data_IF_539308063295
#
_entry.id   IF_539308063295
#
_cell.length_a   1.000
_cell.length_b   1.000
_cell.length_c   1.000
_cell.angle_alpha   90.00
_cell.angle_beta   90.00
_cell.angle_gamma   90.00
#
_symmetry.space_group_name_H-M   'P 1'
#
loop_
_entity.id
_entity.type
_entity.pdbx_description
1 polymer ?
#
# COMPACT_ATOMS: atom_id res chain seq x y z
N UNK A 1 12.21 -1.61 -20.41
CA UNK A 1 11.38 -0.89 -19.38
C UNK A 1 10.31 -0.41 -19.53
N UNK A 2 9.22 -1.13 -19.46
CA UNK A 2 7.89 -0.61 -19.33
C UNK A 2 7.31 0.32 -18.48
N UNK A 3 7.52 1.56 -18.43
CA UNK A 3 6.98 2.44 -17.26
C UNK A 3 5.10 2.26 -17.89
N UNK A 4 4.67 1.53 -16.77
CA UNK A 4 3.14 1.35 -16.34
C UNK A 4 2.61 2.41 -15.02
N UNK A 5 1.77 2.97 -15.40
CA UNK A 5 0.58 3.72 -14.65
C UNK A 5 -0.50 2.42 -13.67
N UNK A 6 0.11 2.41 -12.69
CA UNK A 6 -1.01 1.11 -11.99
C UNK A 6 -1.74 1.70 -11.50
N UNK A 7 -3.15 1.69 -11.83
CA UNK A 7 -4.36 2.81 -10.66
C UNK A 7 -4.57 1.92 -10.43
N UNK A 8 -4.30 1.82 -9.10
CA UNK A 8 -4.92 1.08 -7.49
C UNK A 8 -5.24 2.07 -6.31
N UNK A 9 -6.13 1.96 -5.91
CA UNK A 9 -6.89 3.05 -4.92
C UNK A 9 -5.85 2.54 -4.01
N UNK A 10 -4.48 3.33 -3.62
CA UNK A 10 -3.42 3.14 -3.01
C UNK A 10 -3.75 3.78 -1.53
N UNK A 11 -4.26 3.41 -0.58
CA UNK A 11 -3.92 4.13 0.61
C UNK A 11 -2.78 4.67 0.95
N UNK A 12 -2.53 5.73 0.40
CA UNK A 12 -1.30 6.65 1.06
C UNK A 12 -1.01 6.83 2.64
N UNK A 13 -0.79 6.10 3.51
CA UNK A 13 -0.59 6.26 4.85
C UNK A 13 0.40 7.04 4.92
N UNK A 14 1.94 6.97 4.15
CA UNK A 14 3.08 7.15 4.17
C UNK A 14 3.11 8.89 3.84
N UNK A 15 2.47 9.74 4.83
CA UNK A 15 2.50 11.60 5.00
C UNK A 15 3.09 11.65 6.28
N UNK A 16 4.16 11.02 6.44
CA UNK A 16 4.88 11.82 7.73
C UNK A 16 5.57 13.09 6.97
N UNK A 17 6.23 13.38 6.39
CA UNK A 17 6.10 14.79 5.12
C UNK A 17 5.25 15.55 5.53
N UNK A 18 4.02 15.78 5.21
CA UNK A 18 3.19 16.57 5.15
C UNK A 18 3.28 17.17 6.92
N UNK A 19 3.21 15.63 7.75
CA UNK A 19 3.39 16.45 8.95
C UNK A 19 4.07 17.47 9.24
N UNK A 20 5.33 17.15 8.55
CA UNK A 20 6.51 18.45 8.99
C UNK A 20 6.91 19.49 7.90
N UNK A 21 5.55 19.68 7.08
CA UNK A 21 5.50 20.65 5.71
C UNK A 21 5.41 21.85 6.51
N UNK A 22 6.34 23.16 5.89
CA UNK A 22 5.92 24.32 6.30
C UNK A 22 4.97 24.94 5.09
N UNK A 23 4.18 23.91 4.06
CA UNK A 23 3.54 24.75 3.14
C UNK A 23 1.61 24.78 4.03
N UNK A 24 1.57 25.93 3.19
CA UNK A 24 0.24 26.75 4.13
C UNK A 24 -0.99 25.39 4.23
N UNK A 25 -0.98 24.54 2.89
CA UNK A 25 -2.28 23.68 2.49
C UNK A 25 -2.11 22.92 3.28
N UNK A 26 -0.35 22.19 3.52
CA UNK A 26 -0.28 21.05 4.58
C UNK A 26 -0.89 21.27 5.76
N UNK A 27 -0.30 22.67 6.47
CA UNK A 27 -0.47 23.03 7.52
C UNK A 27 -2.40 22.58 8.15
N UNK A 28 -3.07 23.65 6.82
CA UNK A 28 -4.73 23.66 7.18
C UNK A 28 -5.22 22.16 6.90
N UNK A 29 -4.71 21.27 6.26
CA UNK A 29 -4.70 19.98 6.65
C UNK A 29 -4.52 18.97 7.40
N UNK A 30 -3.49 19.33 8.02
CA UNK A 30 -3.52 19.03 9.61
C UNK A 30 -4.00 19.52 10.73
N UNK A 31 -4.31 20.84 10.09
CA UNK A 31 -5.26 21.25 11.69
C UNK A 31 -6.74 20.64 11.38
N UNK A 32 -7.02 20.82 10.18
CA UNK A 32 -8.40 20.05 10.10
C UNK A 32 -8.93 18.69 10.26
N UNK A 33 -7.69 17.75 9.62
CA UNK A 33 -7.56 16.30 10.42
C UNK A 33 -7.61 15.83 11.96
N UNK A 34 -6.96 16.96 12.49
CA UNK A 34 -6.49 16.90 13.93
C UNK A 34 -8.01 17.16 14.47
N UNK A 35 -9.36 18.19 14.00
CA UNK A 35 -10.53 18.54 14.78
C UNK A 35 -11.29 17.31 14.21
N UNK A 36 -10.63 16.48 12.92
CA UNK A 36 -11.80 15.62 12.71
C UNK A 36 -11.60 14.64 13.49
N UNK A 37 -10.39 14.46 13.98
CA UNK A 37 -10.38 13.27 14.76
C UNK A 37 -10.66 13.73 15.97
N UNK A 38 -11.02 14.21 16.77
CA UNK A 38 -11.20 14.98 17.89
C UNK A 38 -12.81 14.91 18.21
N UNK A 39 -13.57 15.13 16.81
CA UNK A 39 -14.72 15.11 16.74
C UNK A 39 -15.14 13.45 16.67
N UNK A 40 -14.62 12.03 16.39
CA UNK A 40 -14.57 11.00 16.04
C UNK A 40 -14.52 10.49 17.19
N UNK A 41 -13.33 11.02 18.24
CA UNK A 41 -12.90 10.46 19.40
C UNK A 41 -14.45 11.01 20.37
N UNK A 42 -14.68 12.31 20.30
CA UNK A 42 -15.71 12.58 21.28
C UNK A 42 -17.08 11.67 21.20
N UNK A 43 -17.39 11.10 20.14
CA UNK A 43 -18.55 10.46 19.66
C UNK A 43 -18.54 8.95 19.80
N UNK A 44 -17.19 8.35 19.99
CA UNK A 44 -16.82 6.84 20.24
C UNK A 44 -16.69 7.14 21.85
N UNK A 45 -16.71 8.03 23.03
CA UNK A 45 -16.38 7.78 23.84
C UNK A 45 -14.65 8.01 24.33
N UNK A 46 -14.40 7.00 25.65
CA UNK A 46 -13.32 6.32 25.87
C UNK A 46 -12.63 5.46 25.00
N UNK A 47 -11.60 5.32 24.34
CA UNK A 47 -10.42 4.54 23.79
C UNK A 47 -9.41 3.92 24.51
N UNK A 48 -9.27 2.74 24.68
CA UNK A 48 -7.91 2.31 24.79
C UNK A 48 -6.90 2.58 23.37
N UNK A 49 -5.83 3.75 24.42
CA UNK A 49 -4.54 4.25 22.93
C UNK A 49 -3.77 3.38 22.75
N UNK A 50 -3.48 1.90 23.48
CA UNK A 50 -2.67 0.94 22.99
C UNK A 50 -3.26 0.25 22.37
N UNK A 51 -5.03 0.03 22.08
CA UNK A 51 -5.45 -0.86 21.32
C UNK A 51 -5.86 0.14 20.01
N UNK A 52 -5.68 1.48 19.86
CA UNK A 52 -5.86 2.01 18.59
C UNK A 52 -4.36 2.04 17.82
N UNK A 53 -3.56 2.36 18.56
CA UNK A 53 -2.21 2.01 17.95
C UNK A 53 -1.88 0.77 17.55
N UNK A 54 -2.02 -0.82 17.99
CA UNK A 54 -2.23 -1.60 17.69
C UNK A 54 -2.41 -2.20 16.38
N UNK A 55 -3.96 -1.44 16.27
CA UNK A 55 -4.95 -1.36 15.04
C UNK A 55 -4.39 -0.67 13.94
N UNK A 56 -3.75 0.79 14.38
CA UNK A 56 -3.01 1.48 13.14
C UNK A 56 -2.32 0.89 12.71
N UNK A 57 -1.22 -0.11 13.23
CA UNK A 57 0.23 -0.50 12.92
C UNK A 57 -0.26 -1.29 11.88
N UNK A 58 -1.34 -2.23 12.08
CA UNK A 58 -1.88 -3.43 11.07
C UNK A 58 -2.24 -2.87 9.91
N UNK A 59 -3.04 -1.66 9.80
CA UNK A 59 -3.38 -1.00 8.85
C UNK A 59 -2.40 -0.55 7.50
N UNK A 60 -1.97 0.01 8.61
CA UNK A 60 -0.26 0.18 8.27
C UNK A 60 0.48 -0.55 7.25
N UNK A 61 0.85 -2.07 7.74
CA UNK A 61 1.02 -3.11 6.97
C UNK A 61 0.56 -3.72 6.27
N UNK A 62 -1.21 -3.20 6.36
CA UNK A 62 -1.80 -4.04 5.07
C UNK A 62 -1.48 -2.54 3.58
N UNK A 63 -1.40 -1.85 4.10
CA UNK A 63 -0.86 -0.54 3.58
C UNK A 63 0.66 -0.60 2.30
N UNK A 64 1.95 -1.32 3.15
CA UNK A 64 2.79 -1.79 2.99
C UNK A 64 2.77 -2.96 1.84
N UNK A 65 1.90 -3.77 2.77
CA UNK A 65 1.63 -5.45 1.27
C UNK A 65 0.97 -4.58 0.05
N UNK A 66 0.21 -4.22 -0.04
CA UNK A 66 -0.91 -3.66 -0.93
C UNK A 66 0.27 -3.09 -1.75
N UNK A 67 1.29 -1.97 -1.41
CA UNK A 67 2.39 -1.48 -2.34
C UNK A 67 3.33 -2.51 -3.04
N UNK A 68 3.66 -3.28 -1.85
CA UNK A 68 4.75 -4.29 -2.25
C UNK A 68 4.45 -5.09 -3.26
N UNK A 69 2.61 -5.18 -3.46
CA UNK A 69 2.20 -6.17 -4.55
C UNK A 69 2.36 -5.52 -5.84
N UNK A 70 1.82 -4.37 -5.49
CA UNK A 70 1.96 -3.13 -6.92
C UNK A 70 2.86 -2.38 -7.30
N UNK A 71 4.25 -2.37 -6.65
CA UNK A 71 5.43 -2.10 -7.07
C UNK A 71 6.53 -3.31 -7.83
N UNK A 72 6.21 -4.14 -7.29
CA UNK A 72 7.22 -5.42 -7.74
C UNK A 72 6.22 -6.37 -8.74
N UNK A 73 7.67 -6.21 -9.57
CA UNK A 73 7.63 -7.72 -10.68
C UNK A 73 6.46 -8.99 -9.93
N UNK A 74 5.60 -9.51 -10.60
CA UNK A 74 5.15 -10.96 -9.91
C UNK A 74 6.28 -11.96 -10.33
N UNK A 75 6.48 -12.91 -8.99
CA UNK A 75 7.65 -13.89 -9.13
C UNK A 75 9.32 -13.03 -9.25
N UNK A 76 9.35 -11.72 -8.73
CA UNK A 76 10.83 -10.96 -8.79
C UNK A 76 11.45 -11.66 -7.86
N UNK A 77 12.66 -12.04 -7.88
CA UNK A 77 13.85 -12.49 -6.69
C UNK A 77 13.84 -11.26 -5.97
N UNK A 78 14.41 -11.58 -4.39
CA UNK A 78 14.71 -10.49 -3.56
C UNK A 78 15.50 -9.09 -3.90
N UNK A 79 16.45 -9.83 -4.68
CA UNK A 79 17.56 -9.07 -5.06
C UNK A 79 16.77 -7.84 -6.05
N UNK A 80 16.15 -8.42 -6.70
CA UNK A 80 15.57 -7.04 -7.99
C UNK A 80 14.34 -6.34 -7.53
N UNK A 81 13.54 -6.94 -6.28
CA UNK A 81 12.34 -6.13 -5.64
C UNK A 81 12.52 -4.68 -5.89
N UNK A 82 11.88 -3.78 -5.44
CA UNK A 82 12.17 -2.52 -5.64
C UNK A 82 12.77 -1.98 -4.21
N UNK A 83 13.43 -1.07 -4.16
CA UNK A 83 14.17 -0.29 -3.23
C UNK A 83 13.68 -0.40 -2.18
N UNK A 84 12.58 -0.04 -1.46
CA UNK A 84 11.60 0.07 -0.51
C UNK A 84 11.54 -1.47 0.26
N UNK A 85 11.77 -2.33 -0.53
CA UNK A 85 11.25 -3.51 0.01
C UNK A 85 12.52 -4.68 0.43
N UNK A 86 13.37 -4.40 0.22
CA UNK A 86 15.01 -5.83 -0.39
C UNK A 86 14.85 -5.92 1.15
N UNK A 87 14.60 -5.01 2.37
CA UNK A 87 15.29 -4.94 3.91
C UNK A 87 13.95 -5.35 4.18
N UNK A 88 13.05 -5.20 3.86
CA UNK A 88 11.69 -6.00 4.72
C UNK A 88 10.72 -4.55 4.86
N UNK A 89 9.87 -4.84 5.17
CA UNK A 89 8.46 -3.63 5.36
C UNK A 89 8.79 -2.30 6.47
N UNK A 90 8.74 -1.41 7.07
CA UNK A 90 9.11 0.02 7.51
C UNK A 90 8.06 0.00 9.14
N UNK A 91 7.16 -1.27 8.52
CA UNK A 91 6.21 -1.29 9.93
C UNK A 91 6.73 -2.22 10.80
N UNK A 92 6.86 -2.40 11.84
CA UNK A 92 6.88 -3.56 12.96
C UNK A 92 5.91 -3.37 14.01
N UNK A 93 5.66 -4.95 13.77
CA UNK A 93 4.91 -5.52 14.27
C UNK A 93 5.13 -6.52 15.84
N UNK A 94 4.72 -6.26 16.55
CA UNK A 94 4.93 -6.93 17.95
C UNK A 94 6.92 -6.88 18.40
N UNK A 95 7.53 -5.95 17.80
CA UNK A 95 8.68 -5.24 17.89
C UNK A 95 9.42 -6.45 16.55
N UNK A 96 8.69 -6.66 15.89
CA UNK A 96 9.54 -7.71 14.72
C UNK A 96 9.32 -6.79 13.52
N UNK A 97 10.37 -7.06 12.79
CA UNK A 97 10.43 -6.73 11.52
C UNK A 97 9.66 -7.40 10.52
N UNK A 98 8.55 -7.04 9.66
CA UNK A 98 7.47 -7.76 8.14
C UNK A 98 8.81 -8.00 7.23
N UNK A 99 8.78 -8.57 6.69
CA UNK A 99 9.67 -9.42 5.48
C UNK A 99 8.21 -9.78 4.82
N UNK A 100 8.15 -9.48 3.10
CA UNK A 100 7.81 -9.96 2.41
C UNK A 100 8.61 -11.14 1.32
N UNK A 101 8.40 -12.03 0.57
CA UNK A 101 9.05 -12.41 -0.56
C UNK A 101 8.41 -12.85 -1.46
N UNK A 102 8.21 -13.13 -3.39
CA UNK A 102 7.64 -13.35 -3.93
C UNK A 102 8.57 -14.92 -4.11
N UNK A 103 7.67 -15.87 -3.82
CA UNK A 103 8.10 -17.32 -4.25
C UNK A 103 7.56 -18.00 -5.31
N UNK A 104 6.56 -17.51 -6.32
CA UNK A 104 6.62 -17.86 -7.37
C UNK A 104 5.54 -16.37 -7.84
N UNK A 105 5.33 -16.77 -9.77
CA UNK A 105 4.81 -15.14 -9.95
C UNK A 105 2.95 -14.84 -9.59
N UNK A 106 2.18 -15.73 -8.37
CA UNK A 106 1.38 -15.66 -7.83
C UNK A 106 1.13 -15.75 -6.33
N UNK A 107 2.57 -16.34 -5.70
CA UNK A 107 2.66 -16.55 -4.60
C UNK A 107 3.18 -15.44 -3.71
N UNK A 108 3.08 -15.10 -2.37
CA UNK A 108 3.96 -14.59 -1.68
C UNK A 108 3.77 -15.00 -0.11
N UNK A 109 5.14 -15.10 0.44
CA UNK A 109 5.56 -15.55 1.42
C UNK A 109 5.92 -14.00 2.89
N UNK A 110 5.29 -14.35 3.50
CA UNK A 110 5.46 -13.29 4.85
C UNK A 110 6.21 -13.41 5.70
N UNK A 111 7.19 -13.13 6.32
CA UNK A 111 8.07 -13.69 7.49
C UNK A 111 8.08 -12.85 8.37
N UNK A 112 7.98 -12.83 9.91
CA UNK A 112 7.47 -13.65 10.35
C UNK A 112 5.69 -13.53 10.21
N UNK A 113 5.47 -14.51 9.67
CA UNK A 113 3.50 -14.92 9.16
C UNK A 113 2.65 -13.91 10.32
N UNK A 114 1.85 -13.05 10.01
CA UNK A 114 1.07 -12.45 10.60
C UNK A 114 -0.61 -12.93 10.43
N UNK A 115 -1.11 -13.60 9.63
CA UNK A 115 -2.28 -14.68 9.27
C UNK A 115 -2.58 -16.12 9.96
N UNK A 116 -3.47 -16.12 10.32
CA UNK A 116 -4.10 -17.45 11.05
C UNK A 116 -3.99 -18.42 9.77
N UNK A 117 -4.19 -17.85 8.66
CA UNK A 117 -4.34 -19.09 7.02
C UNK A 117 -3.76 -18.32 6.18
N UNK A 118 -3.51 -19.38 5.23
CA UNK A 118 -3.18 -19.07 3.84
C UNK A 118 -4.55 -18.11 3.12
N UNK A 119 -4.66 -16.95 2.58
CA UNK A 119 -5.76 -16.74 1.68
C UNK A 119 -4.98 -16.28 -0.03
N UNK A 120 -6.10 -16.14 -0.48
CA UNK A 120 -5.87 -15.52 -1.73
C UNK A 120 -6.57 -14.00 -1.90
N UNK A 121 -5.89 -13.16 -2.58
CA UNK A 121 -6.53 -11.91 -3.06
C UNK A 121 -6.50 -11.28 -4.24
N UNK A 122 -7.32 -10.68 -4.80
CA UNK A 122 -7.40 -10.42 -6.46
C UNK A 122 -7.11 -9.04 -6.79
N UNK A 123 -6.69 -8.45 -7.43
CA UNK A 123 -6.13 -7.29 -7.45
C UNK A 123 -6.63 -7.23 -9.29
N UNK A 124 -7.59 -5.90 -9.45
CA UNK A 124 -8.10 -5.34 -10.80
C UNK A 124 -6.83 -4.49 -11.01
N UNK A 125 -6.29 -4.14 -12.32
CA UNK A 125 -5.64 -3.16 -12.46
C UNK A 125 -5.57 -2.97 -14.50
N UNK A 126 -5.34 -1.78 -14.64
CA UNK A 126 -5.22 -1.46 -15.63
C UNK A 126 -3.73 -0.94 -16.46
N UNK A 127 -2.66 -1.59 -17.43
CA UNK A 127 -1.86 -1.10 -17.94
C UNK A 127 -1.96 -0.30 -19.04
N UNK A 128 -1.44 0.35 -18.75
CA UNK A 128 -1.69 1.88 -19.85
C UNK A 128 -0.37 2.47 -20.30
N UNK A 129 -0.25 1.67 -21.64
CA UNK A 129 1.11 2.10 -22.12
C UNK A 129 1.28 3.79 -22.66
N UNK A 130 2.53 4.07 -21.87
CA UNK A 130 3.10 5.66 -22.26
C UNK A 130 2.82 5.79 -23.54
N UNK A 131 2.90 5.54 -24.74
CA UNK A 131 3.30 5.62 -25.87
C UNK A 131 1.26 6.02 -26.41
N UNK A 132 0.68 5.16 -25.82
CA UNK A 132 -0.76 5.11 -25.52
C UNK A 132 -1.52 6.34 -25.36
N UNK A 133 -0.51 6.63 -24.14
CA UNK A 133 -1.06 8.36 -23.54
C UNK A 133 -0.28 9.49 -24.13
N UNK A 134 0.50 9.05 -25.00
CA UNK A 134 1.25 10.01 -25.98
C UNK A 134 0.70 10.56 -26.62
N UNK A 135 -0.13 9.59 -27.35
CA UNK A 135 -0.82 9.75 -28.79
C UNK A 135 -2.30 10.36 -28.32
N UNK A 136 -3.09 9.88 -27.42
CA UNK A 136 -4.68 10.02 -27.08
C UNK A 136 -5.11 10.63 -25.81
N UNK A 137 -4.12 10.90 -24.58
CA UNK A 137 -4.18 11.82 -23.77
C UNK A 137 -4.49 10.66 -22.41
N UNK A 138 -4.24 10.63 -21.32
CA UNK A 138 -4.17 9.75 -20.09
C UNK A 138 -6.15 9.14 -20.16
N UNK A 139 -6.36 10.32 -20.50
CA UNK A 139 -7.78 9.93 -20.02
C UNK A 139 -8.86 8.78 -21.08
N UNK A 140 -8.43 9.00 -22.32
CA UNK A 140 -8.85 8.28 -23.28
C UNK A 140 -8.04 6.89 -23.03
N UNK A 141 -6.72 6.87 -23.06
CA UNK A 141 -6.38 5.94 -23.26
C UNK A 141 -6.96 4.94 -21.73
N UNK A 142 -6.79 5.23 -20.56
CA UNK A 142 -7.21 5.03 -19.58
C UNK A 142 -8.48 4.42 -19.55
N UNK A 143 -9.29 4.29 -20.46
CA UNK A 143 -10.74 4.14 -20.69
C UNK A 143 -11.01 2.95 -21.44
N UNK A 144 -9.81 3.37 -22.74
CA UNK A 144 -9.54 2.13 -23.46
C UNK A 144 -8.69 1.03 -23.31
N UNK A 145 -8.31 1.42 -22.38
CA UNK A 145 -7.12 0.07 -21.53
C UNK A 145 -8.05 -1.13 -20.78
N UNK A 146 -8.14 -2.12 -21.67
CA UNK A 146 -8.86 -3.22 -20.68
C UNK A 146 -8.55 -3.90 -19.21
N UNK A 147 -9.05 -4.50 -18.29
CA UNK A 147 -8.94 -4.74 -17.10
C UNK A 147 -8.11 -5.85 -16.99
N UNK A 148 -7.32 -5.97 -16.74
CA UNK A 148 -6.17 -7.34 -15.56
C UNK A 148 -6.45 -7.37 -14.44
N UNK A 149 -6.13 -8.92 -14.08
CA UNK A 149 -6.76 -9.09 -12.71
C UNK A 149 -5.11 -9.95 -12.71
N UNK A 150 -5.09 -9.85 -11.44
CA UNK A 150 -3.26 -10.24 -10.95
C UNK A 150 -4.25 -11.12 -9.22
N UNK A 151 -4.17 -12.66 -9.38
CA UNK A 151 -4.84 -13.26 -8.41
C UNK A 151 -3.33 -13.95 -7.46
N UNK A 152 -3.13 -13.08 -5.83
CA UNK A 152 -1.92 -13.60 -5.33
C UNK A 152 -2.30 -14.53 -4.25
N UNK A 153 -1.56 -15.45 -3.83
CA UNK A 153 -1.81 -16.11 -2.89
C UNK A 153 -0.66 -15.76 -1.70
N UNK A 154 -1.31 -15.25 -0.62
CA UNK A 154 -0.36 -15.33 0.67
C UNK A 154 -0.29 -16.61 1.58
N UNK A 155 1.06 -17.18 1.67
CA UNK A 155 1.35 -18.29 1.83
C UNK A 155 1.79 -17.79 3.47
N UNK A 156 1.71 -19.17 3.91
CA UNK A 156 2.45 -19.39 6.03
C UNK A 156 3.84 -19.44 5.41
#
# INVERSE_FOLDING_TARGET
>A
MRNVVIATRLGDSSFVHIQRSELLDCIHFIANEKERQQRIRARLGELDEHMVASHFKLLQLCDDISLYVCMNEPGVSKVNEHPWYKEGFETIIKGQKINARWISANEIKIDPCVFDSEFTATMKSKYVAKDVISRIGIHAAYKETKWSELTVTFKN
#
